data_IF_176704292932
#
_entry.id   IF_176704292932
#
_cell.length_a   1.000
_cell.length_b   1.000
_cell.length_c   1.000
_cell.angle_alpha   90.00
_cell.angle_beta   90.00
_cell.angle_gamma   90.00
#
_symmetry.space_group_name_H-M   'P 1'
#
loop_
_entity.id
_entity.type
_entity.pdbx_description
1 polymer ?
#
# COMPACT_ATOMS: atom_id res chain seq x y z
N UNK A 1 5.96 -2.66 -1.37
CA UNK A 1 5.74 -2.26 -0.47
C UNK A 1 6.68 -2.86 0.62
N UNK A 2 7.56 -3.87 0.30
CA UNK A 2 8.28 -4.81 1.09
C UNK A 2 9.39 -3.84 1.46
N UNK A 3 10.36 -2.47 1.08
CA UNK A 3 10.61 -1.92 0.96
C UNK A 3 10.40 -0.73 2.00
N UNK A 4 9.40 -0.24 2.33
CA UNK A 4 8.57 0.61 2.98
C UNK A 4 8.13 0.23 4.23
N UNK A 5 9.37 -0.12 5.10
CA UNK A 5 8.92 -0.49 6.78
C UNK A 5 9.85 0.20 7.58
N UNK A 6 9.02 0.44 8.75
CA UNK A 6 9.76 1.77 9.70
C UNK A 6 10.21 1.16 11.07
N UNK A 7 10.50 1.93 11.57
CA UNK A 7 10.97 1.66 13.26
C UNK A 7 11.87 0.28 13.35
N UNK A 8 12.63 -0.06 12.76
CA UNK A 8 13.38 -1.22 12.53
C UNK A 8 12.61 -2.52 12.30
N UNK A 9 11.52 -2.88 12.26
CA UNK A 9 10.64 -3.65 11.47
C UNK A 9 11.25 -4.06 9.99
N UNK A 10 11.31 -5.46 9.92
CA UNK A 10 11.59 -6.06 8.74
C UNK A 10 10.66 -6.70 8.12
N UNK A 11 11.01 -6.69 6.72
CA UNK A 11 9.79 -7.72 5.77
C UNK A 11 10.60 -8.99 5.09
N UNK A 12 9.63 -10.27 5.61
CA UNK A 12 10.32 -11.18 5.24
C UNK A 12 9.63 -12.01 3.99
N UNK A 13 9.48 -11.88 2.81
CA UNK A 13 9.12 -12.86 1.79
C UNK A 13 9.09 -14.38 2.57
N UNK A 14 7.39 -14.83 1.95
CA UNK A 14 7.60 -16.15 1.86
C UNK A 14 8.14 -17.12 1.32
N UNK A 15 8.59 -16.95 -0.08
CA UNK A 15 8.97 -17.51 -0.85
C UNK A 15 11.06 -17.65 -0.61
N UNK A 16 11.67 -16.55 0.69
CA UNK A 16 12.69 -16.62 1.19
C UNK A 16 12.38 -17.77 2.40
N UNK A 17 11.66 -18.28 2.83
CA UNK A 17 11.72 -18.62 4.13
C UNK A 17 12.34 -20.62 3.77
N UNK A 18 12.22 -21.12 3.17
CA UNK A 18 12.93 -22.11 2.01
C UNK A 18 12.59 -22.85 0.51
N UNK A 19 13.44 -23.58 0.22
CA UNK A 19 13.37 -23.83 -0.95
C UNK A 19 11.95 -24.44 -1.47
N UNK A 20 11.34 -25.57 -0.44
CA UNK A 20 9.94 -26.02 -0.77
C UNK A 20 9.25 -25.22 -1.01
N UNK A 21 8.81 -23.92 0.34
CA UNK A 21 8.13 -22.86 0.02
C UNK A 21 8.34 -22.18 -1.18
N UNK A 22 9.41 -21.82 -1.72
CA UNK A 22 9.75 -21.06 -3.07
C UNK A 22 9.12 -21.57 -4.32
N UNK A 23 9.09 -22.96 -4.09
CA UNK A 23 8.64 -23.84 -5.14
C UNK A 23 7.01 -23.75 -5.39
N UNK A 24 6.61 -23.77 -4.59
CA UNK A 24 5.31 -23.23 -4.06
C UNK A 24 4.55 -21.72 -4.13
N UNK A 25 5.75 -20.94 -4.60
CA UNK A 25 5.18 -19.95 -4.27
C UNK A 25 5.32 -19.14 -5.99
N UNK A 26 4.80 -18.12 -5.61
CA UNK A 26 4.37 -17.39 -7.19
C UNK A 26 4.32 -15.82 -6.16
N UNK A 27 5.43 -15.14 -6.86
CA UNK A 27 5.64 -13.98 -5.96
C UNK A 27 4.81 -12.56 -6.89
N UNK A 28 3.72 -12.05 -7.01
CA UNK A 28 3.27 -10.82 -7.56
C UNK A 28 3.74 -9.37 -7.01
N UNK A 29 4.65 -8.48 -7.83
CA UNK A 29 4.88 -7.63 -6.45
C UNK A 29 5.34 -6.25 -8.84
N UNK A 30 5.49 -5.29 -8.07
CA UNK A 30 5.72 -4.41 -9.03
C UNK A 30 6.22 -3.25 -8.39
N UNK A 31 6.69 -2.03 -9.25
CA UNK A 31 7.55 -0.87 -9.02
C UNK A 31 6.83 0.28 -8.63
N UNK A 32 5.38 0.00 -8.70
CA UNK A 32 4.72 1.52 -8.65
C UNK A 32 4.87 2.29 -7.07
N UNK A 33 5.05 1.71 -5.98
CA UNK A 33 4.93 1.61 -4.38
C UNK A 33 6.90 1.91 -4.57
N UNK A 34 7.61 1.12 -3.85
CA UNK A 34 8.62 1.25 -3.97
C UNK A 34 9.32 2.16 -4.62
N UNK A 35 8.96 2.65 -5.93
CA UNK A 35 9.89 3.48 -6.96
C UNK A 35 9.07 4.50 -7.06
N UNK A 36 7.57 4.73 -5.91
CA UNK A 36 6.91 6.36 -6.40
C UNK A 36 5.95 5.92 -8.14
N UNK A 37 6.06 4.51 -9.08
CA UNK A 37 6.19 4.73 -10.42
C UNK A 37 4.41 4.09 -10.42
N UNK A 38 3.60 4.73 -10.12
CA UNK A 38 2.01 4.34 -10.33
C UNK A 38 1.61 4.42 -11.73
N UNK A 39 2.02 5.85 -12.19
CA UNK A 39 1.40 5.72 -13.62
C UNK A 39 2.43 5.14 -14.71
N UNK A 40 3.26 4.26 -14.43
CA UNK A 40 4.35 3.51 -15.31
C UNK A 40 3.47 2.17 -15.78
N UNK A 41 2.70 1.69 -14.43
CA UNK A 41 1.97 0.67 -14.56
C UNK A 41 2.58 -0.65 -15.25
N UNK A 42 3.19 -0.78 -14.81
CA UNK A 42 4.60 -1.90 -14.22
C UNK A 42 4.24 -2.94 -12.95
N UNK A 43 3.72 -4.26 -13.24
CA UNK A 43 4.29 -5.43 -12.40
C UNK A 43 4.25 -6.85 -12.80
N UNK A 44 4.77 -7.06 -12.51
CA UNK A 44 5.73 -8.46 -12.37
C UNK A 44 5.47 -9.93 -11.86
N UNK A 45 6.18 -10.88 -12.03
CA UNK A 45 5.15 -12.49 -11.28
C UNK A 45 6.66 -13.20 -11.65
N UNK A 46 7.07 -13.35 -10.50
CA UNK A 46 8.14 -14.90 -10.45
C UNK A 46 8.13 -15.90 -9.74
N UNK A 47 8.34 -16.76 -9.85
CA UNK A 47 7.76 -18.40 -9.90
C UNK A 47 8.22 -19.42 -10.48
N UNK A 48 7.55 -20.77 -10.39
CA UNK A 48 8.17 -21.69 -11.27
C UNK A 48 7.61 -21.24 -12.55
N UNK A 49 9.01 -21.92 -13.11
CA UNK A 49 8.71 -21.53 -14.60
C UNK A 49 7.50 -22.07 -15.50
N UNK A 50 7.15 -23.43 -15.55
CA UNK A 50 5.97 -23.99 -16.44
C UNK A 50 4.61 -23.12 -15.87
N UNK A 51 4.62 -22.48 -14.70
CA UNK A 51 3.60 -21.17 -14.23
C UNK A 51 3.88 -20.22 -15.02
N UNK A 52 4.84 -19.48 -14.69
CA UNK A 52 5.00 -18.24 -15.10
C UNK A 52 5.58 -18.83 -16.99
N UNK A 53 5.40 -19.24 -17.58
CA UNK A 53 5.46 -19.96 -19.35
C UNK A 53 4.17 -19.74 -19.60
N UNK A 54 3.01 -20.34 -18.86
CA UNK A 54 1.48 -20.21 -18.97
C UNK A 54 0.93 -18.77 -18.67
N UNK A 55 1.40 -18.08 -17.98
CA UNK A 55 0.89 -17.11 -17.93
C UNK A 55 1.45 -16.37 -19.05
N UNK A 56 2.85 -16.51 -19.38
CA UNK A 56 3.32 -15.46 -20.36
C UNK A 56 2.33 -15.26 -21.79
N UNK A 57 2.17 -16.92 -22.22
CA UNK A 57 0.89 -17.18 -22.54
C UNK A 57 -0.31 -16.66 -23.40
N UNK A 58 -0.45 -16.66 -21.93
CA UNK A 58 -2.07 -16.04 -21.62
C UNK A 58 -2.00 -14.68 -21.82
N UNK A 59 -0.73 -13.76 -21.59
CA UNK A 59 -0.42 -12.44 -21.88
C UNK A 59 -0.68 -12.08 -23.49
N UNK A 60 0.18 -12.93 -23.80
CA UNK A 60 0.59 -12.62 -25.01
C UNK A 60 -0.39 -12.71 -26.10
N UNK A 61 -1.54 -13.53 -25.68
CA UNK A 61 -2.73 -13.27 -26.59
C UNK A 61 -4.11 -12.42 -25.96
N UNK A 62 -3.54 -11.96 -24.52
CA UNK A 62 -4.72 -10.30 -23.95
C UNK A 62 -3.65 -9.31 -24.41
N UNK A 63 -3.18 -9.11 -23.90
CA UNK A 63 -2.60 -7.91 -23.57
C UNK A 63 -1.23 -7.71 -24.83
N UNK A 64 -0.78 -8.63 -25.23
CA UNK A 64 0.60 -8.25 -25.43
C UNK A 64 1.67 -8.23 -24.67
N UNK A 65 2.17 -7.34 -24.29
CA UNK A 65 2.81 -6.80 -23.19
C UNK A 65 2.82 -5.33 -22.72
N UNK A 66 3.84 -5.20 -21.87
CA UNK A 66 3.58 -3.50 -21.68
C UNK A 66 4.12 -2.92 -22.12
N UNK A 67 3.78 -1.64 -22.11
CA UNK A 67 4.99 -0.53 -23.20
C UNK A 67 6.54 -0.49 -23.16
N UNK A 68 6.86 -0.48 -23.96
CA UNK A 68 8.61 -0.45 -23.99
C UNK A 68 9.20 0.61 -23.21
N UNK A 69 8.97 1.79 -23.32
CA UNK A 69 9.14 2.79 -22.29
C UNK A 69 9.37 2.05 -21.08
N UNK A 70 7.73 1.95 -20.27
CA UNK A 70 8.12 1.50 -18.94
C UNK A 70 9.17 0.53 -18.31
N UNK A 71 8.74 -0.37 -19.61
CA UNK A 71 10.22 -1.95 -19.03
C UNK A 71 11.13 -0.74 -18.50
N UNK A 72 11.91 -0.29 -19.52
CA UNK A 72 13.45 0.20 -19.69
C UNK A 72 13.33 1.36 -18.41
N UNK A 73 12.30 1.71 -17.91
CA UNK A 73 11.96 2.99 -16.86
C UNK A 73 12.25 1.46 -15.12
N UNK A 74 11.32 0.58 -15.57
CA UNK A 74 11.43 -0.20 -14.23
C UNK A 74 12.81 -1.02 -14.40
N UNK A 75 13.15 -1.29 -15.56
CA UNK A 75 15.12 -1.73 -15.32
C UNK A 75 15.98 -0.93 -14.49
N UNK A 76 15.65 0.42 -14.91
CA UNK A 76 16.44 1.27 -14.20
C UNK A 76 16.67 1.56 -12.53
N UNK A 77 14.56 1.75 -12.35
CA UNK A 77 14.05 1.24 -11.46
C UNK A 77 14.72 0.71 -10.11
N UNK A 78 15.06 -0.96 -11.18
CA UNK A 78 15.25 -1.96 -10.48
C UNK A 78 16.86 -2.35 -10.19
N UNK A 79 17.36 -1.52 -11.14
CA UNK A 79 18.89 -2.41 -11.05
C UNK A 79 19.82 -0.82 -10.88
N UNK A 80 19.51 0.10 -11.12
CA UNK A 80 20.32 1.30 -10.95
C UNK A 80 20.39 1.94 -9.50
N UNK A 81 20.69 3.23 -8.69
CA UNK A 81 20.67 3.61 -7.54
C UNK A 81 19.53 3.49 -6.73
N UNK A 82 19.39 2.84 -5.69
CA UNK A 82 18.66 2.66 -4.70
C UNK A 82 18.27 3.66 -3.46
N UNK A 83 18.97 5.00 -3.46
CA UNK A 83 19.32 6.14 -3.07
C UNK A 83 17.76 6.28 -2.22
N UNK A 84 17.25 6.84 -3.35
CA UNK A 84 16.25 7.60 -3.50
C UNK A 84 14.76 6.48 -2.70
N UNK A 85 14.79 5.64 -2.47
CA UNK A 85 14.00 4.63 -1.55
C UNK A 85 14.21 4.77 -0.44
N UNK A 86 15.34 4.91 0.37
CA UNK A 86 15.65 5.49 1.22
C UNK A 86 15.27 6.61 1.98
N UNK A 87 15.63 7.31 1.08
CA UNK A 87 15.01 8.63 1.22
C UNK A 87 13.45 8.72 1.54
N UNK A 88 12.76 8.63 0.44
CA UNK A 88 11.20 7.96 0.87
C UNK A 88 10.75 7.32 1.85
N UNK A 89 11.76 6.27 2.28
CA UNK A 89 11.29 5.79 3.32
C UNK A 89 11.41 6.41 4.82
N UNK A 90 12.92 7.21 4.82
CA UNK A 90 12.76 7.84 6.04
C UNK A 90 11.31 8.96 6.14
N UNK A 91 11.19 9.45 5.03
CA UNK A 91 10.53 10.92 4.88
C UNK A 91 8.87 10.12 5.31
N UNK A 92 8.37 8.72 4.98
CA UNK A 92 7.44 8.44 5.26
C UNK A 92 7.17 7.60 6.83
N UNK A 93 8.38 7.10 7.15
CA UNK A 93 8.43 6.85 8.74
C UNK A 93 8.29 8.05 9.68
N UNK A 94 8.80 9.41 9.44
CA UNK A 94 8.89 10.75 9.82
C UNK A 94 6.89 10.84 9.55
N UNK A 95 6.38 10.95 8.72
CA UNK A 95 5.34 10.97 8.49
C UNK A 95 4.33 10.36 9.84
N UNK A 96 4.58 9.18 9.59
CA UNK A 96 4.06 8.04 10.31
C UNK A 96 3.61 8.00 11.96
N UNK A 97 5.49 8.05 12.34
CA UNK A 97 5.33 8.98 13.49
C UNK A 97 4.91 10.09 14.06
N UNK A 98 4.58 11.24 12.63
CA UNK A 98 4.21 12.23 13.23
C UNK A 98 2.52 11.87 13.42
N UNK A 99 1.25 11.29 12.64
CA UNK A 99 0.57 11.14 11.94
C UNK A 99 -0.71 10.10 13.40
N UNK A 100 0.17 9.40 13.35
CA UNK A 100 -0.44 8.01 14.44
C UNK A 100 -0.61 8.64 15.90
N UNK A 101 0.11 9.47 16.63
CA UNK A 101 -0.50 9.97 17.66
C UNK A 101 -1.37 10.82 17.99
N UNK A 102 -1.42 11.77 16.56
CA UNK A 102 -2.43 12.41 16.42
C UNK A 102 -4.08 12.12 16.03
N UNK A 103 -3.74 11.00 15.14
CA UNK A 103 -5.39 10.15 14.82
C UNK A 103 -5.56 9.60 16.21
N UNK A 104 -4.69 9.03 16.67
CA UNK A 104 -5.07 8.22 18.13
C UNK A 104 -5.95 9.39 19.44
N UNK A 105 -6.02 10.98 19.40
CA UNK A 105 -6.37 11.59 19.97
C UNK A 105 -7.90 11.98 19.57
N UNK A 106 -7.99 11.66 18.06
CA UNK A 106 -9.17 11.95 17.62
C UNK A 106 -9.97 11.04 18.41
N UNK A 107 -10.94 11.88 19.22
CA UNK A 107 -12.08 11.23 19.76
C UNK A 107 -13.33 9.75 18.77
N UNK A 108 -12.82 8.84 19.47
CA UNK A 108 -13.53 6.97 18.62
C UNK A 108 -12.68 7.09 17.79
N UNK A 109 -11.79 7.67 17.07
CA UNK A 109 -10.51 6.48 16.58
C UNK A 109 -9.81 5.79 17.31
N UNK A 110 -9.44 4.88 16.66
CA UNK A 110 -8.78 3.59 16.97
C UNK A 110 -7.90 3.17 16.09
N UNK A 111 -6.97 3.33 16.13
CA UNK A 111 -5.47 3.18 15.08
C UNK A 111 -4.60 1.96 15.74
N UNK A 112 -4.03 0.64 15.27
CA UNK A 112 -3.29 -0.11 15.57
C UNK A 112 -1.40 0.58 14.35
N UNK A 113 -0.77 0.43 15.14
CA UNK A 113 0.81 1.44 14.50
C UNK A 113 0.94 0.89 13.75
N UNK A 114 1.15 0.98 12.23
CA UNK A 114 1.31 -0.13 11.00
C UNK A 114 2.87 0.18 11.22
N UNK A 115 3.51 -1.07 10.48
CA UNK A 115 5.04 -1.38 10.28
C UNK A 115 5.40 -1.24 9.16
N UNK A 116 4.56 -0.80 7.98
CA UNK A 116 4.97 -0.37 6.69
C UNK A 116 4.26 0.06 6.07
N UNK A 117 4.18 0.22 4.55
CA UNK A 117 3.49 0.76 3.63
C UNK A 117 3.04 2.64 4.10
N UNK A 118 2.34 3.27 3.63
CA UNK A 118 1.51 4.60 4.14
C UNK A 118 0.53 5.01 4.19
N UNK A 119 -0.50 3.53 4.91
CA UNK A 119 -1.86 3.91 5.49
C UNK A 119 -1.74 3.65 6.81
N UNK A 120 -3.02 4.22 7.53
CA UNK A 120 -3.78 4.01 8.62
C UNK A 120 -4.99 3.51 8.44
N UNK A 121 -4.86 2.62 9.75
CA UNK A 121 -6.72 2.09 9.16
C UNK A 121 -7.57 1.81 10.74
N UNK A 122 -8.15 3.22 11.07
CA UNK A 122 -8.37 3.46 12.39
C UNK A 122 -9.98 1.86 12.44
N UNK A 123 -10.16 1.50 13.53
CA UNK A 123 -11.85 1.70 13.87
C UNK A 123 -12.30 2.86 13.98
N UNK A 124 -13.27 3.23 13.44
CA UNK A 124 -14.16 4.76 14.13
C UNK A 124 -15.46 4.25 14.33
N UNK A 125 -16.00 2.97 14.68
CA UNK A 125 -17.09 2.50 15.12
C UNK A 125 -18.01 3.49 16.26
N UNK A 126 -16.99 4.14 16.89
CA UNK A 126 -17.67 4.87 18.30
C UNK A 126 -17.32 6.56 17.94
N UNK A 127 -16.75 6.51 17.14
CA UNK A 127 -16.65 8.05 16.10
C UNK A 127 -18.20 8.11 15.84
N UNK A 128 -18.63 7.42 14.52
CA UNK A 128 -19.75 6.95 14.26
C UNK A 128 -20.86 6.92 14.87
N UNK A 129 -20.72 6.83 15.95
CA UNK A 129 -21.78 6.34 16.94
C UNK A 129 -22.45 8.09 17.49
N UNK A 130 -21.06 8.53 17.85
CA UNK A 130 -21.09 10.01 19.00
C UNK A 130 -21.85 10.89 17.62
N UNK A 131 -21.53 10.18 16.16
CA UNK A 131 -22.44 11.23 15.40
C UNK A 131 -23.20 10.71 14.84
N UNK A 132 -24.15 9.96 15.11
CA UNK A 132 -25.29 9.26 14.68
C UNK A 132 -25.30 8.74 13.44
N UNK A 133 -24.37 7.62 13.06
CA UNK A 133 -23.90 7.06 11.43
C UNK A 133 -23.89 5.61 12.33
N UNK A 134 -24.79 5.12 11.29
CA UNK A 134 -24.72 3.62 11.41
C UNK A 134 -23.79 2.82 9.89
N UNK A 135 -23.19 3.84 9.05
CA UNK A 135 -23.09 3.58 7.65
C UNK A 135 -21.89 4.30 7.59
N UNK A 136 -20.64 3.49 7.55
CA UNK A 136 -19.19 4.09 7.47
C UNK A 136 -18.71 4.93 5.90
N UNK A 137 -19.90 4.45 4.90
CA UNK A 137 -19.78 5.38 3.62
C UNK A 137 -20.35 6.29 4.01
N UNK A 138 -21.46 6.52 4.58
CA UNK A 138 -22.43 7.80 4.76
C UNK A 138 -21.11 8.91 5.72
N UNK A 139 -20.69 8.63 6.43
CA UNK A 139 -19.41 8.53 7.49
C UNK A 139 -18.41 9.49 6.72
N UNK A 140 -17.64 8.73 6.00
CA UNK A 140 -16.68 9.02 4.76
C UNK A 140 -17.31 9.94 4.09
N UNK A 141 -18.56 10.23 4.10
CA UNK A 141 -18.92 10.96 2.91
C UNK A 141 -18.98 12.41 3.49
N UNK A 142 -19.74 12.50 4.66
CA UNK A 142 -19.92 13.62 5.32
C UNK A 142 -18.19 14.10 6.09
N UNK A 143 -17.67 13.40 6.74
CA UNK A 143 -16.31 14.02 6.82
C UNK A 143 -15.70 14.53 5.59
N UNK A 144 -15.67 14.07 4.22
CA UNK A 144 -15.05 14.75 2.84
C UNK A 144 -16.14 15.87 2.62
N UNK A 145 -17.16 16.09 3.10
CA UNK A 145 -18.26 16.95 2.61
C UNK A 145 -18.14 18.37 3.40
N UNK A 146 -17.75 17.93 4.98
CA UNK A 146 -17.87 18.66 5.91
C UNK A 146 -16.26 19.57 6.52
N UNK A 147 -15.08 18.47 6.35
CA UNK A 147 -13.88 18.65 6.37
C UNK A 147 -12.93 18.83 5.43
N UNK A 148 -13.10 18.73 4.10
CA UNK A 148 -12.58 18.20 3.13
C UNK A 148 -11.48 17.18 2.77
N UNK A 149 -11.77 16.27 3.62
CA UNK A 149 -11.00 15.48 4.05
C UNK A 149 -11.08 13.95 3.48
N UNK A 150 -9.97 13.59 2.39
CA UNK A 150 -11.01 12.42 1.99
C UNK A 150 -9.79 10.94 2.51
N UNK A 151 -11.30 10.31 2.78
CA UNK A 151 -10.88 8.64 3.80
C UNK A 151 -11.40 7.53 2.59
N UNK A 152 -10.84 6.49 2.58
CA UNK A 152 -11.96 5.39 1.87
C UNK A 152 -12.41 4.68 3.32
N UNK A 153 -13.79 4.26 2.74
CA UNK A 153 -14.42 3.79 3.52
C UNK A 153 -13.77 2.01 3.59
N UNK A 154 -13.66 1.44 4.74
CA UNK A 154 -13.30 0.29 5.53
C UNK A 154 -14.16 -0.95 4.45
N UNK A 155 -15.52 -0.51 4.15
CA UNK A 155 -16.52 -1.72 3.72
C UNK A 155 -16.12 -2.36 2.41
N UNK A 156 -15.61 -1.18 0.98
CA UNK A 156 -14.72 -2.31 0.43
C UNK A 156 -13.53 -3.34 1.18
N UNK A 157 -12.87 -3.03 2.16
CA UNK A 157 -11.87 -3.98 2.54
C UNK A 157 -13.11 -5.36 3.85
N UNK A 158 -14.04 -4.88 3.56
CA UNK A 158 -14.55 -6.22 4.43
C UNK A 158 -14.50 -5.68 6.33
N UNK A 159 -14.42 -3.99 6.32
CA UNK A 159 -14.10 -3.83 7.50
C UNK A 159 -14.89 -2.66 7.15
N UNK A 160 -16.34 -2.65 7.82
CA UNK A 160 -17.36 -1.69 8.02
C UNK A 160 -16.93 -0.67 8.93
N UNK A 161 -16.50 -1.01 9.89
CA UNK A 161 -16.01 -0.16 11.21
C UNK A 161 -14.95 0.25 11.21
N UNK A 162 -14.26 0.78 9.85
CA UNK A 162 -12.88 1.47 9.89
C UNK A 162 -13.26 2.01 8.34
N UNK A 163 -12.19 3.04 8.59
CA UNK A 163 -11.42 3.45 7.42
C UNK A 163 -9.96 3.48 7.33
N UNK A 164 -9.62 4.14 5.84
CA UNK A 164 -8.55 4.02 5.02
C UNK A 164 -8.15 5.35 4.76
N UNK A 165 -6.90 5.81 5.87
CA UNK A 165 -6.05 7.38 5.31
C UNK A 165 -4.76 7.00 5.23
N UNK A 166 -4.30 7.70 3.94
CA UNK A 166 -2.83 7.78 3.50
C UNK A 166 -2.71 9.45 3.80
N UNK A 167 -0.95 8.77 4.26
CA UNK A 167 -0.12 9.65 4.83
C UNK A 167 0.96 9.80 3.64
N UNK A 168 0.44 9.35 2.46
CA UNK A 168 1.56 10.02 1.11
C UNK A 168 1.31 11.26 0.50
N UNK A 169 1.22 12.06 1.42
CA UNK A 169 1.39 13.70 1.06
C UNK A 169 2.53 14.59 2.34
N UNK A 170 2.57 15.88 2.14
CA UNK A 170 3.43 16.52 2.86
C UNK A 170 3.10 16.44 4.33
N UNK A 171 3.77 16.97 5.30
CA UNK A 171 3.56 17.10 6.66
C UNK A 171 2.95 18.04 6.83
N UNK A 172 2.82 19.48 5.80
CA UNK A 172 2.51 20.70 6.34
C UNK A 172 0.40 20.26 5.86
N UNK A 173 0.06 19.41 5.46
CA UNK A 173 -1.13 19.39 4.90
C UNK A 173 -1.72 18.43 5.77
#
# INVERSE_FOLDING_TARGET
YGRLVYNGNTFTPISSLSEAIRKQTIVINGVSKTYAMTGWRVGFAVGDPEIIGAMAKVISQTTSNLTTVSQYAAIEALTGDQSSIEIMRQAFEERLNTIYPLLNEVPGFEAIKPQGAFYLFPNVKKAMEMKGYTDVTEFTTAILEEAEVALVTGAGFGAPENVRLSYATDLDT
#
